data_IF_136957913187
#
_entry.id   IF_136957913187
#
_cell.length_a   1.000
_cell.length_b   1.000
_cell.length_c   1.000
_cell.angle_alpha   90.00
_cell.angle_beta   90.00
_cell.angle_gamma   90.00
#
_symmetry.space_group_name_H-M   'P 1'
#
loop_
_entity.id
_entity.type
_entity.pdbx_description
1 polymer ?
#
# COMPACT_ATOMS: atom_id res chain seq x y z
N UNK A 1 10.34 19.40 -8.44
CA UNK A 1 9.81 18.28 -8.99
C UNK A 1 9.01 18.12 -9.99
N UNK A 2 9.00 17.38 -11.04
CA UNK A 2 8.57 17.59 -11.88
C UNK A 2 7.10 16.97 -12.05
N UNK A 3 5.68 17.81 -12.08
CA UNK A 3 4.63 17.12 -12.20
C UNK A 3 4.38 15.78 -12.19
N UNK A 4 4.27 15.33 -13.24
CA UNK A 4 4.67 14.04 -13.88
C UNK A 4 5.21 13.06 -12.97
N UNK A 5 6.24 13.24 -12.34
CA UNK A 5 6.81 12.13 -11.64
C UNK A 5 6.19 12.18 -10.51
N UNK A 6 5.93 13.32 -9.77
CA UNK A 6 5.14 13.26 -8.59
C UNK A 6 3.97 11.96 -8.92
N UNK A 7 3.02 12.50 -9.87
CA UNK A 7 1.83 11.83 -9.95
C UNK A 7 2.46 10.34 -10.66
N UNK A 8 3.31 9.73 -11.00
CA UNK A 8 3.59 8.55 -11.44
C UNK A 8 4.62 7.67 -9.69
N UNK A 9 5.08 8.24 -9.18
CA UNK A 9 5.29 7.97 -8.04
C UNK A 9 4.22 7.46 -7.19
N UNK A 10 3.28 8.30 -6.99
CA UNK A 10 1.82 8.18 -6.34
C UNK A 10 0.99 7.20 -6.78
N UNK A 11 0.74 6.86 -7.75
CA UNK A 11 0.28 5.75 -8.53
C UNK A 11 0.81 4.78 -8.24
N UNK A 12 1.86 4.40 -7.91
CA UNK A 12 2.64 3.52 -7.88
C UNK A 12 2.60 2.80 -6.80
N UNK A 13 2.67 3.85 -5.99
CA UNK A 13 2.74 3.90 -4.44
C UNK A 13 1.41 2.89 -3.95
N UNK A 14 0.02 3.40 -4.65
CA UNK A 14 -1.05 3.26 -4.50
C UNK A 14 -1.17 1.76 -5.22
N UNK A 15 -0.78 1.40 -6.34
CA UNK A 15 -0.83 0.23 -6.69
C UNK A 15 -0.29 -0.65 -5.67
N UNK A 16 1.02 -0.46 -5.59
CA UNK A 16 1.37 -1.74 -4.40
C UNK A 16 1.02 -2.02 -3.43
N UNK A 17 0.41 -0.60 -2.74
CA UNK A 17 -0.32 -1.09 -0.95
C UNK A 17 -1.56 -1.57 -1.27
N UNK A 18 -2.48 -1.07 -2.72
CA UNK A 18 -3.55 -1.82 -2.84
C UNK A 18 -3.24 -2.96 -3.05
N UNK A 19 -2.59 -3.62 -3.91
CA UNK A 19 -2.65 -4.94 -4.61
C UNK A 19 -1.96 -5.70 -3.20
N UNK A 20 -1.02 -5.50 -2.65
CA UNK A 20 -0.45 -5.97 -1.29
C UNK A 20 -1.33 -6.77 -0.43
N UNK A 21 -2.37 -5.74 -0.30
CA UNK A 21 -3.68 -5.90 0.80
C UNK A 21 -4.75 -6.58 0.02
N UNK A 22 -5.18 -6.67 -1.02
CA UNK A 22 -6.18 -7.37 -1.68
C UNK A 22 -5.18 -8.84 -1.62
N UNK A 23 -4.35 -9.09 -2.21
CA UNK A 23 -3.08 -10.53 -2.15
C UNK A 23 -3.63 -11.32 -1.03
N UNK A 24 -3.66 -10.49 0.28
CA UNK A 24 -3.64 -11.02 1.55
C UNK A 24 -5.16 -11.03 1.90
N UNK A 25 -5.78 -10.73 1.40
CA UNK A 25 -7.04 -11.09 1.71
C UNK A 25 -8.10 -11.90 2.14
N UNK A 26 -7.79 -12.50 1.22
CA UNK A 26 -8.43 -14.38 1.18
C UNK A 26 -7.66 -15.33 2.09
N UNK A 27 -6.80 -14.18 3.14
CA UNK A 27 -6.00 -15.25 4.18
C UNK A 27 -5.50 -14.28 5.32
N UNK A 28 -6.82 -13.23 5.76
CA UNK A 28 -7.55 -13.39 6.44
C UNK A 28 -8.50 -14.12 7.44
N UNK A 29 -7.81 -14.63 8.15
CA UNK A 29 -8.67 -15.46 8.87
C UNK A 29 -8.75 -14.68 10.38
N UNK A 30 -9.81 -14.92 11.41
CA UNK A 30 -9.91 -14.02 12.52
C UNK A 30 -8.66 -14.45 13.52
N UNK A 31 -7.70 -15.51 12.88
CA UNK A 31 -7.14 -15.96 14.13
C UNK A 31 -5.71 -15.18 14.50
N UNK A 32 -5.07 -14.92 15.48
CA UNK A 32 -3.90 -14.61 15.84
C UNK A 32 -2.70 -14.26 15.18
N UNK A 33 -3.24 -14.59 13.69
CA UNK A 33 -2.19 -14.67 12.19
C UNK A 33 -2.37 -13.92 11.45
N UNK A 34 -3.72 -13.03 11.71
CA UNK A 34 -3.35 -11.77 11.18
C UNK A 34 -2.34 -10.87 11.45
N UNK A 35 -1.90 -10.48 11.91
CA UNK A 35 -0.42 -10.07 12.43
C UNK A 35 0.78 -10.18 11.45
N UNK A 36 0.68 -11.22 10.70
CA UNK A 36 1.81 -12.16 10.06
C UNK A 36 1.04 -11.87 8.28
N UNK A 37 -0.07 -11.53 8.04
CA UNK A 37 -0.64 -11.49 7.41
C UNK A 37 -0.53 -9.27 6.91
N UNK A 38 -0.75 -8.84 7.61
CA UNK A 38 -0.31 -7.50 7.54
C UNK A 38 1.03 -7.15 6.99
N UNK A 39 2.01 -7.88 7.19
CA UNK A 39 3.31 -7.66 6.63
C UNK A 39 3.37 -7.28 5.36
N UNK A 40 2.85 -7.53 4.74
CA UNK A 40 2.98 -7.64 3.21
C UNK A 40 2.65 -6.01 2.88
N UNK A 41 1.33 -5.69 3.01
CA UNK A 41 0.86 -4.07 2.77
C UNK A 41 1.96 -3.56 3.94
N UNK A 42 2.61 -3.81 5.14
CA UNK A 42 3.00 -2.47 5.74
C UNK A 42 4.95 -2.89 4.82
N UNK A 43 5.24 -3.82 4.30
CA UNK A 43 6.24 -3.91 3.67
C UNK A 43 6.13 -2.84 2.08
N UNK A 44 5.14 -2.63 1.48
CA UNK A 44 4.88 -1.97 0.06
C UNK A 44 4.66 -0.79 0.33
N UNK A 45 4.23 0.20 1.74
CA UNK A 45 4.26 0.97 2.26
C UNK A 45 5.51 1.55 2.26
N UNK A 46 6.58 0.90 3.57
CA UNK A 46 7.85 1.66 4.01
C UNK A 46 8.45 1.07 2.48
N UNK A 47 8.12 0.37 1.57
CA UNK A 47 9.11 0.46 0.35
C UNK A 47 8.88 1.48 -0.55
N UNK A 48 7.68 1.85 -0.73
CA UNK A 48 7.31 2.99 -1.26
C UNK A 48 7.65 4.57 -0.73
N UNK A 49 7.59 4.54 0.81
CA UNK A 49 8.74 6.04 1.05
C UNK A 49 10.09 5.35 0.99
N UNK A 50 10.41 4.29 1.10
CA UNK A 50 12.39 4.21 0.89
C UNK A 50 12.49 4.53 -0.92
N UNK A 51 11.82 4.13 -1.75
CA UNK A 51 11.54 4.45 -3.29
C UNK A 51 11.82 5.86 -3.73
N UNK A 52 10.51 6.35 -3.31
CA UNK A 52 10.34 7.56 -3.26
C UNK A 52 10.29 9.24 -2.70
N UNK A 53 10.20 8.35 -1.21
CA UNK A 53 10.37 9.42 -0.39
C UNK A 53 8.82 9.97 0.62
N UNK A 54 8.97 10.85 1.55
CA UNK A 54 7.93 11.09 1.66
C UNK A 54 6.64 11.73 0.95
N UNK A 55 7.01 12.02 -0.29
CA UNK A 55 5.94 12.41 -1.93
C UNK A 55 5.00 11.33 -1.50
N UNK A 56 5.49 10.13 -1.79
CA UNK A 56 4.28 9.11 -1.92
C UNK A 56 3.17 9.01 -0.74
N UNK A 57 3.50 9.67 0.20
CA UNK A 57 1.92 9.76 1.41
C UNK A 57 0.79 9.22 0.40
N UNK A 58 0.21 10.20 -0.05
CA UNK A 58 -0.93 10.83 -0.70
C UNK A 58 -0.94 8.84 -1.51
N UNK A 59 -0.46 8.61 -2.09
CA UNK A 59 -0.82 7.17 -2.71
C UNK A 59 -0.71 6.15 -2.20
N UNK A 60 0.63 5.96 -0.58
CA UNK A 60 0.13 4.68 0.20
C UNK A 60 -0.86 5.03 1.47
N UNK A 61 -1.72 6.28 1.71
CA UNK A 61 -3.04 6.72 1.86
C UNK A 61 -3.94 5.86 1.54
N UNK A 62 -4.19 6.46 0.27
CA UNK A 62 -5.31 6.19 -0.93
C UNK A 62 -5.18 4.72 -1.05
N UNK A 63 -3.90 4.34 -1.22
CA UNK A 63 -4.29 2.69 -1.20
C UNK A 63 -4.31 1.76 -0.10
N UNK A 64 -4.21 1.85 0.66
CA UNK A 64 -5.09 1.73 1.85
C UNK A 64 -6.60 1.92 2.29
N UNK A 65 -6.70 3.24 2.03
CA UNK A 65 -8.61 3.11 2.48
C UNK A 65 -9.15 2.61 1.60
N UNK A 66 -8.55 3.00 0.03
CA UNK A 66 -9.25 1.64 -1.07
C UNK A 66 -9.00 0.41 -0.94
N UNK A 67 -8.40 -0.23 -0.31
CA UNK A 67 -8.06 -1.67 -0.49
C UNK A 67 -9.48 -2.08 0.84
N UNK A 68 -9.38 -0.92 2.24
CA UNK A 68 -10.10 -1.15 3.34
C UNK A 68 -12.05 -1.19 2.96
N UNK A 69 -12.47 -0.13 1.56
CA UNK A 69 -13.50 -0.03 0.98
C UNK A 69 -13.98 -1.33 0.07
N UNK A 70 -13.00 -1.87 -0.32
CA UNK A 70 -13.25 -3.21 -1.78
C UNK A 70 -13.36 -4.20 -0.72
N UNK A 71 -12.24 -4.89 0.28
CA UNK A 71 -12.40 -5.64 1.25
C UNK A 71 -13.37 -5.59 1.60
#
# INVERSE_FOLDING_TARGET
>A
MNIKQFVSHTLISLMMVAFSRVLISGLDSADFVIGNYLWLPIGAAILSYLLFGFKTFFGVFIGFALATIIL
#
